data_IF_939435125627
#
_entry.id   IF_939435125627
#
_cell.length_a   1.000
_cell.length_b   1.000
_cell.length_c   1.000
_cell.angle_alpha   90.00
_cell.angle_beta   90.00
_cell.angle_gamma   90.00
#
_symmetry.space_group_name_H-M   'P 1'
#
loop_
_entity.id
_entity.type
_entity.pdbx_description
1 polymer ?
#
# COMPACT_ATOMS: atom_id res chain seq x y z
N UNK A 1 0.96 13.54 29.32
CA UNK A 1 0.25 12.28 28.52
C UNK A 1 0.81 12.40 26.76
N UNK A 2 1.56 11.41 27.06
CA UNK A 2 1.95 11.32 25.13
C UNK A 2 0.55 10.56 24.47
N UNK A 3 0.01 11.47 24.05
CA UNK A 3 -0.96 10.94 22.89
C UNK A 3 -0.24 10.00 22.38
N UNK A 4 -1.03 8.47 21.77
CA UNK A 4 -0.47 7.07 20.78
C UNK A 4 0.05 8.08 19.83
N UNK A 5 0.48 8.06 19.31
CA UNK A 5 0.92 8.47 17.84
C UNK A 5 0.54 7.25 17.19
N UNK A 6 -0.84 7.04 16.67
CA UNK A 6 -1.65 6.90 15.57
C UNK A 6 -0.34 6.17 14.70
N UNK A 7 -0.17 4.98 14.38
CA UNK A 7 0.96 4.45 13.80
C UNK A 7 0.34 4.44 12.14
N UNK A 8 1.48 5.16 11.38
CA UNK A 8 0.56 4.71 9.97
C UNK A 8 0.28 3.47 9.71
N UNK A 9 -0.87 3.67 9.23
CA UNK A 9 -1.53 2.66 8.53
C UNK A 9 -0.70 2.18 7.24
N UNK A 10 0.16 0.66 7.01
CA UNK A 10 0.56 0.60 5.89
C UNK A 10 0.81 -0.97 5.52
N UNK A 11 0.13 -1.36 4.05
CA UNK A 11 0.23 -2.77 4.27
C UNK A 11 1.19 -2.39 2.82
N UNK A 12 1.52 -3.83 2.73
CA UNK A 12 3.25 -3.31 2.24
C UNK A 12 3.20 -5.41 2.00
N UNK A 13 3.21 -5.86 0.43
CA UNK A 13 3.63 -6.68 -0.08
C UNK A 13 4.88 -7.19 -0.89
N UNK A 14 6.02 -7.77 -0.54
CA UNK A 14 7.27 -7.84 -1.93
C UNK A 14 6.72 -9.37 -2.26
N UNK A 15 6.89 -9.43 -3.52
CA UNK A 15 6.76 -10.53 -4.62
C UNK A 15 7.88 -10.88 -5.94
N UNK A 16 8.64 -12.25 -5.40
CA UNK A 16 9.75 -12.73 -6.02
C UNK A 16 9.50 -12.12 -7.56
N UNK A 17 10.64 -12.50 -8.48
CA UNK A 17 10.35 -12.77 -9.74
C UNK A 17 9.52 -14.45 -10.64
N UNK A 18 8.33 -13.40 -11.00
CA UNK A 18 8.20 -15.02 -11.44
C UNK A 18 6.53 -14.83 -10.31
N UNK A 19 6.29 -14.24 -9.40
CA UNK A 19 5.56 -14.80 -8.32
C UNK A 19 4.29 -13.87 -8.58
N UNK A 20 4.78 -12.72 -9.74
CA UNK A 20 3.50 -11.69 -9.93
C UNK A 20 3.26 -11.46 -11.89
N UNK A 21 1.68 -11.36 -11.94
CA UNK A 21 1.98 -10.29 -13.46
C UNK A 21 1.25 -9.15 -12.84
N UNK A 22 1.14 -8.34 -14.34
CA UNK A 22 0.78 -6.68 -13.71
C UNK A 22 -0.59 -7.04 -13.79
N UNK A 23 -1.26 -8.18 -13.65
CA UNK A 23 -3.20 -8.59 -13.40
C UNK A 23 -3.01 -8.05 -11.60
N UNK A 24 -1.89 -9.24 -11.00
CA UNK A 24 -1.99 -9.59 -9.48
C UNK A 24 -1.21 -8.23 -8.92
N UNK A 25 -0.28 -7.75 -9.42
CA UNK A 25 0.02 -6.48 -9.09
C UNK A 25 -1.37 -5.61 -9.18
N UNK A 26 -1.86 -5.29 -9.89
CA UNK A 26 -2.69 -4.37 -9.90
C UNK A 26 -4.13 -4.87 -8.55
N UNK A 27 -4.01 -6.08 -8.69
CA UNK A 27 -5.12 -6.76 -7.76
C UNK A 27 -4.93 -6.59 -6.13
N UNK A 28 -4.16 -6.65 -5.95
CA UNK A 28 -2.97 -6.64 -4.98
C UNK A 28 -3.37 -4.48 -4.62
N UNK A 29 -2.91 -3.80 -5.55
CA UNK A 29 -3.26 -2.68 -4.93
C UNK A 29 -4.23 -1.85 -4.83
N UNK A 30 -5.43 -2.66 -5.65
CA UNK A 30 -7.23 -2.14 -5.14
C UNK A 30 -7.63 -2.90 -3.80
N UNK A 31 -6.84 -3.79 -3.49
CA UNK A 31 -7.67 -4.82 -2.48
C UNK A 31 -7.04 -4.07 -1.43
N UNK A 32 -5.56 -3.55 -1.21
CA UNK A 32 -5.17 -2.70 -0.42
C UNK A 32 -5.69 -1.55 -0.07
N UNK A 33 -5.96 -1.01 -1.34
CA UNK A 33 -6.75 0.43 -1.52
C UNK A 33 -7.93 0.23 -0.51
N UNK A 34 -8.62 -0.88 -1.02
CA UNK A 34 -9.88 -1.08 -0.31
C UNK A 34 -10.06 -1.55 0.70
N UNK A 35 -8.93 -1.98 1.64
CA UNK A 35 -8.60 -2.62 2.86
C UNK A 35 -8.67 -0.85 3.70
N UNK A 36 -7.63 -0.15 3.30
CA UNK A 36 -7.76 1.07 3.72
C UNK A 36 -8.51 1.96 3.74
N UNK A 37 -9.52 2.46 2.51
CA UNK A 37 -10.64 3.00 2.20
C UNK A 37 -11.38 1.93 3.50
N UNK A 38 -11.72 1.07 3.87
CA UNK A 38 -12.25 0.27 4.94
C UNK A 38 -12.12 0.83 6.10
N UNK A 39 -11.03 1.26 6.31
CA UNK A 39 -10.61 2.18 7.44
C UNK A 39 -11.09 2.84 7.79
N UNK A 40 -11.60 4.39 6.70
CA UNK A 40 -11.69 5.07 6.99
C UNK A 40 -11.32 6.21 6.04
N UNK A 41 -10.14 5.98 5.10
CA UNK A 41 -9.45 6.74 4.51
C UNK A 41 -10.11 7.18 3.47
N UNK A 42 -10.33 8.54 2.92
CA UNK A 42 -10.77 9.04 1.85
C UNK A 42 -9.87 8.71 0.81
N UNK A 43 -9.56 8.52 -0.61
CA UNK A 43 -8.81 8.08 -1.93
C UNK A 43 -7.51 9.18 -1.61
N UNK A 44 -7.94 10.37 -1.18
CA UNK A 44 -6.80 11.67 -1.23
C UNK A 44 -5.88 11.50 -0.16
N UNK A 45 -6.36 10.61 0.74
CA UNK A 45 -5.48 9.94 1.69
C UNK A 45 -4.36 8.67 1.65
N UNK A 46 -4.88 8.09 0.39
CA UNK A 46 -4.41 7.01 0.45
C UNK A 46 -3.13 6.67 -0.94
N UNK A 47 -2.40 6.75 -0.43
CA UNK A 47 -0.64 6.70 -0.90
C UNK A 47 -0.76 4.98 -1.55
N UNK A 48 -0.55 5.12 -2.59
CA UNK A 48 0.19 3.76 -3.70
C UNK A 48 1.44 3.70 -3.92
N UNK A 49 2.27 3.11 -3.56
CA UNK A 49 3.55 3.11 -3.97
C UNK A 49 4.19 1.46 -4.58
N UNK A 50 4.55 1.72 -5.84
CA UNK A 50 5.40 0.51 -6.44
C UNK A 50 6.53 0.23 -7.28
N UNK A 51 7.13 -0.28 -6.91
CA UNK A 51 8.36 -0.67 -6.83
C UNK A 51 8.76 -1.55 -7.68
N UNK A 52 9.47 -1.45 -8.52
CA UNK A 52 9.92 -2.45 -9.27
C UNK A 52 10.97 -2.91 -9.55
N UNK A 53 12.27 -3.92 -9.58
CA UNK A 53 13.31 -3.88 -9.91
C UNK A 53 13.65 -4.98 -10.83
N UNK A 54 15.04 -4.19 -11.74
CA UNK A 54 15.63 -4.63 -12.96
C UNK A 54 15.71 -5.72 -12.74
N UNK A 55 15.79 -6.84 -11.50
CA UNK A 55 16.06 -8.33 -11.11
C UNK A 55 14.25 -9.14 -11.07
N UNK A 56 13.58 -8.40 -11.39
CA UNK A 56 12.09 -8.81 -12.12
C UNK A 56 11.40 -9.09 -10.44
N UNK A 57 11.54 -8.85 -9.07
CA UNK A 57 10.71 -8.55 -8.51
C UNK A 57 10.28 -7.71 -8.33
N UNK A 58 8.95 -7.39 -7.06
CA UNK A 58 7.65 -5.87 -7.61
C UNK A 58 7.82 -5.59 -5.91
N UNK A 59 7.75 -4.97 -5.25
CA UNK A 59 6.61 -4.61 -4.01
C UNK A 59 5.23 -3.38 -4.16
N UNK A 60 4.31 -3.76 -3.68
CA UNK A 60 3.49 -2.87 -3.45
C UNK A 60 3.48 -2.11 -2.30
N UNK A 61 3.59 -1.10 -2.07
CA UNK A 61 3.07 -0.64 -0.78
C UNK A 61 2.17 0.35 -0.69
N UNK A 62 0.76 0.26 0.53
CA UNK A 62 -0.26 1.00 0.04
C UNK A 62 -0.35 2.03 1.62
N UNK A 63 -0.46 3.07 2.09
CA UNK A 63 -0.39 3.67 3.16
C UNK A 63 -1.21 5.18 3.00
N UNK A 64 -1.85 4.85 4.53
CA UNK A 64 -3.26 6.23 4.71
C UNK A 64 -1.63 6.92 5.48
N UNK A 65 -1.69 8.30 4.59
CA UNK A 65 -1.49 9.36 4.66
C UNK A 65 -2.18 10.31 5.71
N UNK A 66 -2.32 9.92 6.58
CA UNK A 66 -3.34 10.56 7.87
C UNK A 66 -2.70 12.09 7.82
N UNK A 67 -1.49 12.63 7.03
CA UNK A 67 -0.76 14.15 7.70
C UNK A 67 -1.64 15.08 7.49
N UNK A 68 -2.71 14.72 6.51
CA UNK A 68 -3.67 16.17 6.13
C UNK A 68 -3.34 17.28 6.54
N UNK A 69 -2.40 17.51 5.79
CA UNK A 69 -1.81 19.11 6.02
C UNK A 69 -1.17 19.28 5.04
#
# INVERSE_FOLDING_TARGET
MLLPRTEPVEISTRMRPGEWTEESLQAHIEDYRQQIRNMGATDAEIVTNVERTDEGAARVVVSWNRTGL
#
